data_IF_014563269158
#
_entry.id   IF_014563269158
#
_cell.length_a   1.000
_cell.length_b   1.000
_cell.length_c   1.000
_cell.angle_alpha   90.00
_cell.angle_beta   90.00
_cell.angle_gamma   90.00
#
_symmetry.space_group_name_H-M   'P 1'
#
loop_
_entity.id
_entity.type
_entity.pdbx_description
1 polymer ?
#
# COMPACT_ATOMS: atom_id res chain seq x y z
N UNK A 1 14.98 1.52 -1.30
CA UNK A 1 14.55 0.42 -1.99
C UNK A 1 15.07 -0.97 -2.48
N UNK A 2 16.22 -1.66 -2.24
CA UNK A 2 16.55 -2.47 -0.75
C UNK A 2 16.02 -4.44 -1.78
N UNK A 3 16.49 -5.10 -0.62
CA UNK A 3 16.58 -6.44 -1.16
C UNK A 3 14.78 -6.75 -0.99
N UNK A 4 13.99 -6.03 -0.62
CA UNK A 4 12.65 -6.74 -0.61
C UNK A 4 12.24 -6.45 -2.55
N UNK A 5 12.78 -5.24 -2.90
CA UNK A 5 12.65 -4.93 -4.56
C UNK A 5 12.84 -6.27 -4.89
N UNK A 6 14.11 -6.69 -5.16
CA UNK A 6 15.03 -7.35 -5.47
C UNK A 6 14.67 -9.30 -5.54
N UNK A 7 14.36 -9.41 -4.83
CA UNK A 7 13.78 -10.91 -4.23
C UNK A 7 13.02 -11.79 -3.80
N UNK A 8 11.90 -10.32 -3.35
CA UNK A 8 10.38 -10.98 -3.00
C UNK A 8 9.37 -10.30 -3.69
N UNK A 9 9.75 -9.24 -4.10
CA UNK A 9 8.81 -8.15 -4.52
C UNK A 9 7.52 -9.01 -6.25
N UNK A 10 8.46 -9.29 -7.10
CA UNK A 10 8.18 -10.23 -8.23
C UNK A 10 6.97 -11.41 -7.80
N UNK A 11 8.23 -12.49 -7.23
CA UNK A 11 7.72 -13.26 -7.01
C UNK A 11 5.95 -13.14 -5.41
N UNK A 12 6.23 -12.67 -4.77
CA UNK A 12 4.92 -12.28 -4.03
C UNK A 12 3.69 -11.51 -4.89
N UNK A 13 4.21 -10.51 -6.19
CA UNK A 13 2.87 -10.15 -6.97
C UNK A 13 2.45 -11.44 -7.49
N UNK A 14 3.63 -12.51 -8.28
CA UNK A 14 2.81 -13.88 -9.24
C UNK A 14 2.29 -14.47 -8.39
N UNK A 15 2.67 -14.78 -7.30
CA UNK A 15 2.09 -15.59 -5.97
C UNK A 15 0.53 -15.10 -5.80
N UNK A 16 0.57 -14.15 -5.85
CA UNK A 16 -0.78 -13.37 -5.36
C UNK A 16 -0.78 -12.61 -4.01
N UNK A 17 0.01 -13.13 -3.23
CA UNK A 17 0.87 -12.90 -1.53
C UNK A 17 0.49 -11.27 -1.74
N UNK A 18 1.34 -10.44 -2.58
CA UNK A 18 0.64 -8.98 -2.40
C UNK A 18 0.68 -8.53 -4.12
N UNK A 19 0.11 -7.37 -4.27
CA UNK A 19 0.38 -6.73 -5.62
C UNK A 19 1.72 -5.70 -5.66
N UNK A 20 2.14 -5.92 -5.81
CA UNK A 20 3.38 -4.30 -6.20
C UNK A 20 3.14 -4.29 -7.85
N UNK A 21 3.22 -2.54 -7.35
CA UNK A 21 3.29 -1.76 -8.47
C UNK A 21 4.53 -0.84 -8.21
N UNK A 22 5.55 -0.29 -9.60
CA UNK A 22 6.66 0.40 -9.41
C UNK A 22 6.47 2.08 -10.43
N UNK A 23 7.04 3.15 -9.95
CA UNK A 23 6.95 4.06 -10.23
C UNK A 23 8.00 4.11 -11.32
N UNK A 24 8.17 4.03 -12.54
CA UNK A 24 8.84 4.22 -13.67
C UNK A 24 9.18 5.60 -14.39
N UNK A 25 10.32 5.96 -14.69
CA UNK A 25 10.15 7.50 -16.08
C UNK A 25 9.99 7.15 -17.16
N UNK A 26 9.25 7.49 -17.71
CA UNK A 26 9.21 7.27 -19.53
C UNK A 26 10.02 7.11 -20.30
N UNK A 27 11.38 7.94 -19.85
CA UNK A 27 12.82 7.73 -20.69
C UNK A 27 13.32 6.29 -20.60
N UNK A 28 13.04 5.52 -19.30
CA UNK A 28 13.75 4.77 -18.89
C UNK A 28 13.36 3.51 -17.81
N UNK A 29 12.31 2.89 -18.67
CA UNK A 29 11.64 2.46 -17.73
C UNK A 29 11.76 1.09 -16.64
N UNK A 30 13.37 0.90 -17.33
CA UNK A 30 14.45 -0.06 -16.34
C UNK A 30 14.34 0.19 -15.20
N UNK A 31 14.12 1.84 -15.10
CA UNK A 31 14.71 2.74 -13.24
C UNK A 31 13.53 2.72 -12.78
N UNK A 32 13.76 1.79 -11.73
CA UNK A 32 12.85 2.11 -10.79
C UNK A 32 12.63 2.95 -9.58
N UNK A 33 12.33 4.38 -9.84
CA UNK A 33 12.15 5.45 -8.77
C UNK A 33 11.21 5.58 -7.32
N UNK A 34 10.51 4.33 -7.53
CA UNK A 34 9.77 4.30 -6.47
C UNK A 34 8.98 2.93 -6.44
N UNK A 35 8.31 2.26 -5.93
CA UNK A 35 7.25 1.65 -5.49
C UNK A 35 6.48 1.32 -4.52
N UNK A 36 4.67 0.85 -4.72
CA UNK A 36 4.51 0.10 -3.61
C UNK A 36 3.80 -1.28 -3.35
N UNK A 37 3.77 -1.49 -2.39
CA UNK A 37 2.67 -2.82 -2.40
C UNK A 37 1.72 -2.97 -1.38
N UNK A 38 0.36 -3.85 -1.82
CA UNK A 38 -0.65 -3.58 -1.70
C UNK A 38 -1.35 -5.40 -1.22
N UNK A 39 -2.35 -5.45 0.06
CA UNK A 39 -2.64 -6.90 0.07
C UNK A 39 -4.27 -6.71 0.74
N UNK A 40 -4.49 -8.03 0.48
CA UNK A 40 -6.53 -7.41 1.69
C UNK A 40 -5.78 -8.40 3.16
N UNK A 41 -6.40 -7.02 3.80
CA UNK A 41 -6.34 -7.77 5.22
C UNK A 41 -7.30 -7.59 6.02
N UNK A 42 -7.44 -7.40 7.48
CA UNK A 42 -8.42 -6.78 8.18
C UNK A 42 -7.63 -6.78 9.67
N UNK A 43 -8.60 -5.51 10.32
CA UNK A 43 -8.13 -5.20 11.52
C UNK A 43 -8.87 -5.98 12.73
N UNK A 44 -8.53 -6.19 13.98
CA UNK A 44 -9.74 -5.99 15.08
C UNK A 44 -10.40 -5.15 15.37
N UNK A 45 -12.17 -5.55 15.26
CA UNK A 45 -12.93 -4.17 15.75
C UNK A 45 -12.36 -2.96 15.99
N UNK A 46 -11.81 -3.60 17.96
CA UNK A 46 -11.78 -2.77 18.85
C UNK A 46 -10.12 -2.11 18.78
N UNK A 47 -9.75 -2.28 17.95
CA UNK A 47 -8.30 -2.14 17.19
C UNK A 47 -8.28 -0.71 16.39
N UNK A 48 -9.64 -0.56 15.76
CA UNK A 48 -9.71 0.50 14.92
C UNK A 48 -10.93 1.78 15.85
N UNK A 49 -10.32 3.04 15.08
CA UNK A 49 -10.99 4.45 16.33
C UNK A 49 -12.33 4.32 16.08
N UNK A 50 -13.56 4.24 16.65
CA UNK A 50 -14.94 4.01 17.01
C UNK A 50 -15.47 5.34 15.90
N UNK A 51 -14.29 6.44 15.40
CA UNK A 51 -15.28 7.16 14.57
C UNK A 51 -15.39 6.05 13.27
N UNK A 52 -14.32 5.43 12.64
CA UNK A 52 -14.33 4.84 11.49
C UNK A 52 -14.97 3.17 11.68
N UNK A 53 -15.44 2.86 12.82
CA UNK A 53 -16.33 1.48 13.06
C UNK A 53 -17.70 2.12 13.48
N UNK A 54 -18.12 3.32 13.17
CA UNK A 54 -19.74 3.54 13.74
C UNK A 54 -20.59 3.05 12.45
N UNK A 55 -21.61 1.77 12.95
CA UNK A 55 -22.81 1.84 12.41
C UNK A 55 -21.94 0.02 11.54
N UNK A 56 -21.04 -0.42 11.72
CA UNK A 56 -20.29 -1.50 11.45
C UNK A 56 -20.59 -2.84 12.95
N UNK A 57 -20.60 -3.73 12.19
CA UNK A 57 -21.00 -5.08 12.92
C UNK A 57 -19.60 -5.28 13.87
N UNK A 58 -19.70 -5.70 14.98
CA UNK A 58 -18.27 -5.87 15.32
C UNK A 58 -17.41 -7.61 15.10
N UNK A 59 -17.06 -7.14 14.14
CA UNK A 59 -16.49 -8.23 13.11
C UNK A 59 -14.77 -7.50 12.74
N UNK A 60 -13.85 -8.23 12.63
CA UNK A 60 -12.59 -8.04 12.05
C UNK A 60 -12.92 -7.02 10.91
N UNK A 61 -12.75 -5.49 10.64
CA UNK A 61 -12.86 -4.26 9.88
C UNK A 61 -12.09 -4.81 8.40
N UNK A 62 -12.70 -4.90 7.04
CA UNK A 62 -11.85 -5.29 6.71
C UNK A 62 -11.36 -4.26 5.35
N UNK A 63 -9.88 -4.32 5.07
CA UNK A 63 -9.48 -3.13 4.44
C UNK A 63 -8.25 -3.85 3.49
N UNK A 64 -7.22 -3.04 3.05
CA UNK A 64 -5.96 -2.76 2.37
C UNK A 64 -4.99 -2.91 3.10
N UNK A 65 -3.88 -3.62 3.27
CA UNK A 65 -2.62 -3.27 4.08
C UNK A 65 -1.87 -2.70 2.99
N UNK A 66 -1.18 -1.14 3.19
CA UNK A 66 -0.46 -0.99 2.29
C UNK A 66 1.33 -1.10 2.96
N UNK A 67 1.62 -2.65 2.68
CA UNK A 67 2.67 -3.69 3.28
C UNK A 67 3.79 -2.60 2.96
N UNK A 68 4.47 -2.00 1.64
CA UNK A 68 5.58 -1.88 1.63
C UNK A 68 5.10 -0.18 0.87
N UNK A 69 5.95 1.08 1.35
CA UNK A 69 6.00 2.32 0.44
C UNK A 69 7.42 2.45 0.21
N UNK A 70 8.15 2.91 -1.04
CA UNK A 70 9.75 3.24 -0.93
C UNK A 70 9.38 3.92 -1.91
N UNK A 71 10.71 4.93 -1.77
CA UNK A 71 11.25 5.77 -3.36
C UNK A 71 12.45 5.88 -2.54
N UNK A 72 13.17 6.00 -4.58
CA UNK A 72 14.64 6.29 -4.20
C UNK A 72 15.18 7.56 -4.11
N UNK A 73 16.66 7.27 -3.17
CA UNK A 73 17.07 8.41 -2.42
C UNK A 73 17.16 9.19 -3.15
N UNK A 74 17.71 9.73 -4.89
CA UNK A 74 17.60 10.37 -5.65
C UNK A 74 16.81 11.34 -5.53
N UNK A 75 15.14 10.91 -5.40
CA UNK A 75 13.87 11.19 -5.87
C UNK A 75 13.56 11.75 -4.30
N UNK A 76 13.64 11.34 -3.31
CA UNK A 76 13.00 11.37 -2.54
C UNK A 76 12.79 13.30 -1.89
N UNK A 77 11.96 13.08 -1.12
CA UNK A 77 11.62 14.88 -0.98
C UNK A 77 10.95 15.53 -1.95
N UNK A 78 10.73 14.97 -2.84
CA UNK A 78 10.80 15.72 -4.45
C UNK A 78 8.97 14.85 -4.67
N UNK A 79 8.03 14.57 -3.22
CA UNK A 79 6.95 14.88 -3.55
C UNK A 79 6.08 13.14 -4.42
N UNK A 80 7.30 12.36 -4.50
CA UNK A 80 6.62 11.38 -5.68
C UNK A 80 6.20 10.33 -4.26
N UNK A 81 6.52 9.94 -2.60
CA UNK A 81 6.16 9.62 -1.86
C UNK A 81 4.78 9.46 -2.17
N UNK A 82 3.82 10.86 -1.78
CA UNK A 82 2.68 11.36 -1.70
C UNK A 82 1.87 10.76 -3.06
N UNK A 83 2.42 10.81 -4.12
CA UNK A 83 1.71 10.33 -5.13
C UNK A 83 1.72 9.02 -5.28
N UNK A 84 3.17 8.15 -5.23
CA UNK A 84 2.54 6.93 -4.68
C UNK A 84 1.65 6.04 -3.48
N UNK A 85 1.43 6.80 -2.58
CA UNK A 85 0.66 6.68 -1.67
C UNK A 85 -1.05 7.09 -1.71
N UNK A 86 -1.25 8.31 -2.82
CA UNK A 86 -2.05 8.46 -3.35
C UNK A 86 -2.64 7.55 -4.24
N UNK A 87 -1.72 7.23 -5.15
CA UNK A 87 -1.73 5.99 -6.33
C UNK A 87 -2.20 4.74 -5.48
N UNK A 88 -1.88 4.36 -4.44
CA UNK A 88 -2.45 2.73 -3.50
C UNK A 88 -3.24 2.88 -3.08
N UNK A 89 -3.99 4.09 -2.55
CA UNK A 89 -5.32 4.87 -2.40
C UNK A 89 -6.45 4.22 -3.31
N UNK A 90 -6.32 4.87 -4.39
CA UNK A 90 -7.17 5.09 -5.52
C UNK A 90 -7.30 3.70 -6.18
N UNK A 91 -6.21 2.97 -6.40
CA UNK A 91 -6.48 1.32 -6.35
C UNK A 91 -7.32 0.66 -5.59
N UNK A 92 -6.79 1.05 -4.32
CA UNK A 92 -7.37 0.09 -3.29
C UNK A 92 -9.41 0.18 -3.28
N UNK A 93 -9.85 1.97 -3.52
CA UNK A 93 -10.86 2.17 -3.92
C UNK A 93 -11.73 1.62 -4.86
N UNK A 94 -11.10 1.66 -6.28
CA UNK A 94 -11.27 1.23 -7.37
C UNK A 94 -12.38 -0.65 -6.72
N UNK A 95 -11.24 -1.03 -6.42
CA UNK A 95 -11.49 -3.00 -5.85
C UNK A 95 -12.77 -2.50 -5.01
N UNK A 96 -12.79 -1.59 -3.67
CA UNK A 96 -14.03 -1.92 -3.19
C UNK A 96 -15.27 -2.41 -3.44
N UNK A 97 -15.70 -1.68 -4.63
CA UNK A 97 -16.64 -1.94 -5.41
C UNK A 97 -17.12 -3.52 -6.12
N UNK A 98 -15.97 -4.46 -5.96
CA UNK A 98 -16.46 -5.79 -5.87
C UNK A 98 -16.54 -6.52 -5.17
N UNK A 99 -15.19 -5.92 -3.68
CA UNK A 99 -14.36 -7.08 -2.54
C UNK A 99 -14.84 -6.40 -1.40
N UNK A 100 -15.40 -5.00 -1.57
CA UNK A 100 -15.90 -4.56 0.30
C UNK A 100 -13.89 -4.07 1.21
N UNK A 101 -13.92 -3.19 1.69
CA UNK A 101 -13.02 -2.84 2.45
C UNK A 101 -13.30 -1.47 2.86
N UNK A 102 -12.84 -0.70 3.58
CA UNK A 102 -13.40 0.42 4.25
C UNK A 102 -12.13 0.96 5.18
N UNK A 103 -11.05 0.24 4.96
CA UNK A 103 -9.33 0.63 5.92
C UNK A 103 -8.55 0.59 4.86
N UNK A 104 -7.08 2.17 4.80
CA UNK A 104 -6.21 1.73 4.50
C UNK A 104 -5.08 1.34 5.69
N UNK A 105 -4.87 0.14 6.03
CA UNK A 105 -4.14 0.15 6.70
C UNK A 105 -2.57 0.39 6.58
N UNK A 106 -1.64 1.09 7.63
CA UNK A 106 -0.48 1.22 7.38
C UNK A 106 0.24 1.04 8.46
N UNK A 107 1.08 0.40 8.41
CA UNK A 107 2.30 -0.09 9.60
C UNK A 107 3.76 0.89 9.36
N UNK A 108 3.61 1.81 9.66
CA UNK A 108 4.77 3.13 10.12
C UNK A 108 6.08 2.77 10.48
N UNK A 109 6.75 2.49 9.62
CA UNK A 109 8.09 2.16 10.50
C UNK A 109 8.91 3.00 11.32
N UNK A 110 8.51 3.93 11.26
CA UNK A 110 9.08 5.34 11.78
C UNK A 110 7.87 6.12 12.32
N UNK A 111 8.06 7.11 13.14
CA UNK A 111 7.77 8.14 13.60
C UNK A 111 7.41 9.35 12.67
N UNK A 112 8.55 9.31 11.38
CA UNK A 112 9.30 10.64 11.17
C UNK A 112 8.00 10.36 9.97
N UNK A 113 7.41 11.54 9.50
CA UNK A 113 6.58 11.63 8.18
C UNK A 113 7.42 12.01 7.33
#
# INVERSE_FOLDING_TARGET
MNAFLQRFARQGHEQNAVKTFCAVPDHAPEKILGFYSLAPASVEHHAVPAAMTKGLARHDVPGFLLARLAVDKSVAGKGLGGQLLLAAALRCIRVTEEVGGVLMIIDAKSKRA
#
